data_IF_976618474976
#
_entry.id   IF_976618474976
#
_cell.length_a   1.000
_cell.length_b   1.000
_cell.length_c   1.000
_cell.angle_alpha   90.00
_cell.angle_beta   90.00
_cell.angle_gamma   90.00
#
_symmetry.space_group_name_H-M   'P 1'
#
loop_
_entity.id
_entity.type
_entity.pdbx_description
1 polymer ?
#
# COMPACT_ATOMS: atom_id res chain seq x y z
N UNK A 1 -15.23 -25.04 12.59
CA UNK A 1 -15.47 -24.04 12.09
C UNK A 1 -14.48 -23.38 13.13
N UNK A 2 -13.48 -22.45 12.91
CA UNK A 2 -12.37 -21.76 13.79
C UNK A 2 -12.29 -20.48 13.03
N UNK A 3 -12.46 -19.23 14.15
CA UNK A 3 -11.98 -17.83 13.71
C UNK A 3 -10.62 -17.47 14.77
N UNK A 4 -9.87 -17.23 13.42
CA UNK A 4 -8.36 -17.12 13.88
C UNK A 4 -8.49 -15.49 14.45
N UNK A 5 -9.24 -14.28 13.78
CA UNK A 5 -8.80 -13.06 14.14
C UNK A 5 -7.57 -12.85 13.69
N UNK A 6 -7.03 -13.58 12.34
CA UNK A 6 -5.21 -13.32 12.54
C UNK A 6 -5.20 -11.78 12.02
N UNK A 7 -5.59 -10.97 11.97
CA UNK A 7 -5.38 -9.40 11.17
C UNK A 7 -4.57 -9.28 12.52
N UNK A 8 -4.94 -9.27 13.64
CA UNK A 8 -4.18 -8.89 15.01
C UNK A 8 -2.60 -9.30 15.03
N UNK A 9 -2.33 -10.51 13.97
CA UNK A 9 -0.56 -11.07 14.03
C UNK A 9 0.29 -9.81 14.35
N UNK A 10 1.37 -9.85 14.61
CA UNK A 10 2.19 -8.81 14.78
C UNK A 10 2.27 -7.99 15.68
N UNK A 11 0.42 -7.73 16.81
CA UNK A 11 0.51 -6.96 17.31
C UNK A 11 1.76 -7.14 18.53
N UNK A 12 2.67 -8.27 19.02
CA UNK A 12 3.18 -8.41 19.89
C UNK A 12 4.70 -8.36 19.21
N UNK A 13 5.20 -7.64 18.22
CA UNK A 13 6.33 -7.85 17.63
C UNK A 13 6.85 -8.91 16.53
N UNK A 14 5.71 -9.99 16.39
CA UNK A 14 6.11 -11.27 15.26
C UNK A 14 6.40 -10.89 13.91
N UNK A 15 5.91 -9.34 13.25
CA UNK A 15 6.08 -8.70 12.34
C UNK A 15 7.31 -7.84 12.00
N UNK A 16 7.59 -7.19 13.27
CA UNK A 16 8.88 -6.73 13.29
C UNK A 16 9.83 -6.23 12.35
N UNK A 17 10.28 -7.58 12.28
CA UNK A 17 11.62 -7.81 10.92
C UNK A 17 10.97 -7.17 9.53
N UNK A 18 10.02 -7.22 9.13
CA UNK A 18 9.43 -7.40 8.08
C UNK A 18 8.34 -5.97 8.05
N UNK A 19 8.01 -5.10 9.20
CA UNK A 19 7.47 -3.72 9.44
C UNK A 19 8.71 -2.71 8.59
N UNK A 20 7.89 -1.75 7.89
CA UNK A 20 8.53 -0.89 7.38
C UNK A 20 8.05 0.97 7.74
N UNK A 21 8.95 1.86 8.08
CA UNK A 21 8.99 2.84 8.44
C UNK A 21 7.22 3.96 7.71
N UNK A 22 6.52 3.11 6.47
CA UNK A 22 5.71 3.39 6.12
C UNK A 22 4.29 2.95 6.81
N UNK A 23 4.75 1.25 7.16
CA UNK A 23 3.72 0.50 7.87
C UNK A 23 2.96 1.39 9.57
N UNK A 24 4.45 1.63 10.22
CA UNK A 24 4.68 2.61 11.08
C UNK A 24 3.94 3.72 10.77
N UNK A 25 4.16 4.39 9.90
CA UNK A 25 3.25 5.58 9.91
C UNK A 25 1.71 5.62 9.05
N UNK A 26 1.21 4.43 8.91
CA UNK A 26 0.00 3.63 8.37
C UNK A 26 -0.51 3.43 10.07
N UNK A 27 -0.21 2.89 10.75
CA UNK A 27 -0.19 2.12 12.07
C UNK A 27 -0.75 3.33 12.78
N UNK A 28 0.13 4.47 13.11
CA UNK A 28 0.09 5.34 14.23
C UNK A 28 -0.93 6.28 13.60
N UNK A 29 -1.65 6.67 12.24
CA UNK A 29 -2.45 7.35 11.58
C UNK A 29 -4.20 6.34 11.75
N UNK A 30 -3.87 5.31 11.84
CA UNK A 30 -5.47 4.20 12.15
C UNK A 30 -6.12 4.82 12.94
N UNK A 31 -7.24 4.34 13.25
CA UNK A 31 -8.55 4.31 13.40
C UNK A 31 -7.66 3.56 15.11
N UNK A 32 -7.10 2.59 15.02
CA UNK A 32 -6.51 1.70 15.83
C UNK A 32 -5.51 1.06 16.05
N UNK A 33 -4.20 2.22 16.39
CA UNK A 33 -3.19 2.37 16.43
C UNK A 33 -2.74 1.00 17.11
N UNK A 34 -1.69 0.60 16.77
CA UNK A 34 -0.94 -0.64 17.96
C UNK A 34 -1.66 -2.13 17.24
N UNK A 35 -2.95 -1.98 17.21
CA UNK A 35 -4.24 -2.98 16.36
C UNK A 35 -3.93 -3.67 14.83
N UNK A 36 -4.36 -4.73 14.66
CA UNK A 36 -4.87 -5.44 12.99
C UNK A 36 -3.52 -5.07 12.87
N UNK A 37 -1.95 -5.44 12.81
CA UNK A 37 -1.01 -5.04 12.79
C UNK A 37 -0.91 -6.19 11.03
N UNK A 38 -1.16 -7.36 10.93
CA UNK A 38 -1.14 -7.76 9.72
C UNK A 38 -2.22 -7.43 8.49
N UNK A 39 -3.56 -6.85 9.54
CA UNK A 39 -4.94 -6.75 8.15
C UNK A 39 -4.16 -5.08 7.63
N UNK A 40 -3.49 -4.25 8.43
CA UNK A 40 -3.03 -3.11 7.87
C UNK A 40 -1.91 -3.34 6.84
N UNK A 41 -1.39 -4.64 6.49
CA UNK A 41 -0.52 -4.50 5.67
C UNK A 41 -1.11 -4.96 4.46
N UNK A 42 -2.42 -5.90 4.57
CA UNK A 42 -2.53 -6.75 3.60
C UNK A 42 -4.12 -6.49 3.02
N UNK A 43 -4.87 -5.58 3.77
CA UNK A 43 -5.87 -5.53 3.03
C UNK A 43 -6.42 -3.86 2.45
N UNK A 44 -7.13 -4.00 1.50
CA UNK A 44 -7.99 -2.61 0.47
C UNK A 44 -8.21 -1.74 1.40
N UNK A 45 -8.33 -1.69 2.57
CA UNK A 45 -8.50 -0.53 3.80
C UNK A 45 -7.07 0.92 3.62
N UNK A 46 -5.55 -0.26 3.51
CA UNK A 46 -4.15 0.07 3.81
C UNK A 46 -3.65 0.44 2.74
N UNK A 47 -3.26 -0.88 1.67
CA UNK A 47 -3.21 -0.83 0.59
C UNK A 47 -2.84 0.40 -0.34
N UNK A 48 -3.97 1.06 -0.26
CA UNK A 48 -3.95 2.60 -1.15
C UNK A 48 -3.03 3.53 -0.28
N UNK A 49 -3.47 3.52 0.66
CA UNK A 49 -2.69 4.80 1.68
C UNK A 49 -1.24 4.32 1.60
N UNK A 50 -0.99 3.18 1.95
CA UNK A 50 0.11 2.97 1.62
C UNK A 50 1.65 3.07 0.38
N UNK A 51 0.52 2.68 -0.74
CA UNK A 51 1.22 3.05 -1.61
C UNK A 51 1.07 4.67 -2.05
N UNK A 52 0.16 5.33 -1.50
CA UNK A 52 0.75 6.77 -1.37
C UNK A 52 1.33 7.61 -0.60
N UNK A 53 1.49 6.66 0.28
CA UNK A 53 3.02 7.94 1.68
C UNK A 53 4.27 6.97 0.56
N UNK A 54 4.54 5.70 0.04
CA UNK A 54 5.65 5.33 -1.00
C UNK A 54 5.59 6.57 -1.78
N UNK A 55 4.80 6.70 -2.84
CA UNK A 55 4.72 7.78 -3.82
C UNK A 55 5.08 9.00 -3.38
N UNK A 56 4.76 9.86 -2.25
CA UNK A 56 4.96 11.05 -1.22
C UNK A 56 6.61 10.64 -1.50
N UNK A 57 7.00 9.88 -0.73
CA UNK A 57 8.27 10.07 -0.15
C UNK A 57 9.41 9.83 -1.42
N UNK A 58 8.49 8.93 -2.89
CA UNK A 58 9.33 8.89 -3.92
C UNK A 58 9.27 10.41 -4.97
N UNK A 59 7.97 11.25 -4.77
CA UNK A 59 8.49 12.68 -4.65
C UNK A 59 9.43 13.53 -4.03
N UNK A 60 8.96 13.21 -2.50
CA UNK A 60 9.90 14.06 -1.95
C UNK A 60 11.81 14.06 -1.91
N UNK A 61 11.90 12.50 -1.98
CA UNK A 61 13.48 12.18 -3.03
C UNK A 61 13.94 12.62 -4.13
N UNK A 62 13.00 13.22 -4.65
CA UNK A 62 12.77 13.87 -6.56
C UNK A 62 13.16 12.54 -7.47
N UNK A 63 12.56 11.73 -7.42
CA UNK A 63 12.57 10.27 -8.35
C UNK A 63 11.05 10.23 -8.96
N UNK A 64 10.26 11.38 -8.28
CA UNK A 64 8.91 11.66 -9.11
C UNK A 64 8.56 13.38 -9.12
N UNK A 65 7.50 13.72 -9.88
CA UNK A 65 6.94 14.99 -9.46
C UNK A 65 8.24 16.15 -9.54
N UNK A 66 9.28 16.61 -9.99
CA UNK A 66 10.05 16.94 -9.67
C UNK A 66 10.36 17.80 -8.50
N UNK A 67 10.15 16.61 -7.47
CA UNK A 67 9.87 17.39 -6.46
C UNK A 67 8.85 17.99 -5.79
N UNK A 68 7.54 18.32 -6.37
CA UNK A 68 6.31 19.03 -6.58
C UNK A 68 4.98 18.06 -6.41
N UNK A 69 5.20 17.33 -5.09
CA UNK A 69 4.22 16.17 -4.76
C UNK A 69 2.91 16.77 -5.11
N UNK A 70 1.58 16.62 -6.01
CA UNK A 70 0.37 17.00 -6.05
C UNK A 70 0.07 17.13 -4.83
N UNK A 71 -0.84 18.20 -4.04
CA UNK A 71 -1.06 18.80 -2.93
C UNK A 71 -2.49 17.88 -2.77
N UNK A 72 -3.02 17.42 -3.49
CA UNK A 72 -4.07 16.31 -3.39
C UNK A 72 -3.47 14.85 -3.45
N UNK A 73 -2.53 14.73 -3.37
CA UNK A 73 -1.50 13.31 -3.16
C UNK A 73 -1.54 13.45 -1.53
N UNK A 74 -1.43 14.67 -1.03
CA UNK A 74 -1.15 14.35 0.48
C UNK A 74 -2.59 13.84 1.13
N UNK A 75 -3.80 13.98 0.90
CA UNK A 75 -4.70 13.48 1.84
C UNK A 75 -4.89 12.44 2.30
N UNK A 76 -5.07 11.66 3.40
CA UNK A 76 -5.26 10.79 3.93
C UNK A 76 -6.64 9.98 3.10
N UNK A 77 -6.49 8.41 2.28
CA UNK A 77 -7.37 8.14 1.97
C UNK A 77 -7.12 8.64 -0.30
N UNK A 78 -6.41 9.52 -0.39
CA UNK A 78 -6.69 10.29 -1.74
C UNK A 78 -6.26 9.08 -2.75
N UNK A 79 -5.71 7.70 -2.66
CA UNK A 79 -4.78 7.02 -3.75
C UNK A 79 -5.79 5.78 -2.72
N UNK A 80 -7.34 5.36 -3.54
CA UNK A 80 -7.65 4.30 -3.12
C UNK A 80 -6.83 3.01 -3.67
N UNK A 81 -7.05 1.56 -2.78
CA UNK A 81 -7.17 0.52 -3.97
C UNK A 81 -7.48 0.34 -4.68
N UNK A 82 -8.42 0.71 -5.80
CA UNK A 82 -8.96 0.75 -7.22
C UNK A 82 -7.91 1.31 -8.14
N UNK A 83 -7.27 2.88 -7.59
CA UNK A 83 -6.12 3.14 -8.20
C UNK A 83 -4.58 2.21 -8.15
N UNK A 84 -4.60 1.38 -7.36
CA UNK A 84 -3.60 0.54 -7.36
C UNK A 84 -3.94 -0.99 -8.40
N UNK A 85 -5.10 -0.84 -8.71
CA UNK A 85 -5.72 -1.93 -9.44
C UNK A 85 -5.45 -1.36 -10.75
N UNK A 86 -5.87 -0.57 -11.05
CA UNK A 86 -5.78 0.30 -12.65
C UNK A 86 -4.23 0.78 -12.73
N UNK A 87 -3.40 0.27 -11.86
CA UNK A 87 -1.78 0.91 -12.03
C UNK A 87 -1.23 -0.18 -13.09
N UNK A 88 -1.90 -1.31 -13.31
CA UNK A 88 -1.22 -2.45 -14.49
C UNK A 88 -2.40 -1.91 -15.77
N UNK A 89 -3.19 -1.27 -15.72
CA UNK A 89 -3.37 -0.31 -17.07
C UNK A 89 -2.79 0.76 -17.41
N UNK A 90 -2.06 1.15 -18.26
CA UNK A 90 -1.20 2.50 -18.57
C UNK A 90 -2.48 3.53 -19.31
N UNK A 91 -2.83 3.01 -20.42
CA UNK A 91 -4.27 3.76 -20.81
C UNK A 91 -5.50 4.15 -20.22
N UNK A 92 -5.45 3.43 -19.05
CA UNK A 92 -6.56 4.24 -18.09
C UNK A 92 -6.14 4.62 -16.85
N UNK A 93 -4.92 4.56 -16.14
CA UNK A 93 -4.29 4.71 -15.30
C UNK A 93 -4.02 6.18 -15.23
N UNK A 94 -2.75 6.58 -16.15
CA UNK A 94 -2.79 7.70 -16.90
C UNK A 94 -3.93 8.95 -16.47
N UNK A 95 -4.66 8.61 -17.62
CA UNK A 95 -5.43 10.07 -17.47
C UNK A 95 -6.74 9.97 -16.36
N UNK A 96 -6.75 8.93 -15.54
CA UNK A 96 -7.83 8.89 -14.40
C UNK A 96 -6.49 9.63 -13.03
N UNK A 97 -5.36 9.64 -13.04
CA UNK A 97 -4.13 9.78 -12.39
C UNK A 97 -4.49 11.52 -12.67
N UNK A 98 -4.27 12.22 -13.89
CA UNK A 98 -4.08 13.52 -14.03
C UNK A 98 -5.42 13.90 -13.81
N UNK A 99 -6.81 13.55 -13.91
CA UNK A 99 -8.14 13.93 -13.87
C UNK A 99 -8.27 13.91 -12.05
N UNK A 100 -7.30 13.26 -11.05
CA UNK A 100 -7.89 12.92 -9.92
C UNK A 100 -6.63 13.91 -8.84
N UNK A 101 -5.41 14.42 -9.64
CA UNK A 101 -4.04 15.05 -9.03
C UNK A 101 -3.99 16.07 -9.80
N UNK A 102 -4.63 16.58 -10.65
CA UNK A 102 -4.34 17.69 -11.27
C UNK A 102 -2.79 17.96 -11.93
N UNK A 103 -1.91 16.23 -12.19
CA UNK A 103 -0.67 16.45 -12.56
C UNK A 103 -0.51 15.30 -13.57
N UNK A 104 0.11 15.93 -15.12
CA UNK A 104 0.27 15.30 -16.28
C UNK A 104 1.66 14.45 -15.86
N UNK A 105 1.63 12.63 -16.37
CA UNK A 105 2.26 11.63 -16.09
C UNK A 105 2.61 11.37 -17.24
N UNK A 106 3.94 11.38 -17.21
CA UNK A 106 5.42 11.38 -17.88
C UNK A 106 5.54 9.72 -18.22
N UNK A 107 5.64 8.92 -19.49
CA UNK A 107 5.44 7.18 -18.93
C UNK A 107 6.93 7.16 -18.00
N UNK A 108 7.94 7.65 -17.86
CA UNK A 108 8.75 6.95 -16.69
C UNK A 108 8.37 7.60 -15.35
N UNK A 109 7.32 8.64 -15.01
CA UNK A 109 6.97 8.84 -13.68
C UNK A 109 5.74 7.64 -13.37
N UNK A 110 4.85 7.28 -14.91
CA UNK A 110 3.87 6.04 -14.79
C UNK A 110 4.30 4.76 -14.59
N UNK A 111 5.70 4.53 -15.13
CA UNK A 111 6.37 3.15 -14.62
C UNK A 111 7.11 3.36 -13.02
N UNK A 112 7.36 4.28 -12.54
CA UNK A 112 7.44 4.69 -11.28
C UNK A 112 6.46 4.10 -10.76
N UNK A 113 5.51 4.66 -10.71
CA UNK A 113 4.05 4.25 -9.89
C UNK A 113 3.44 3.20 -9.90
N UNK A 114 3.83 2.43 -11.09
CA UNK A 114 3.39 1.59 -11.29
C UNK A 114 4.32 0.54 -10.74
N UNK A 115 5.51 0.24 -10.49
CA UNK A 115 6.41 -0.09 -9.79
C UNK A 115 6.10 -0.22 -8.48
N UNK A 116 5.89 0.89 -7.93
CA UNK A 116 5.50 1.17 -6.22
C UNK A 116 4.24 0.38 -5.97
N UNK A 117 3.07 0.52 -6.73
CA UNK A 117 1.39 -0.32 -6.69
C UNK A 117 1.96 -1.73 -6.79
N UNK A 118 2.58 -1.98 -7.50
CA UNK A 118 2.95 -3.72 -7.34
C UNK A 118 3.63 -4.29 -6.77
N UNK A 119 4.59 -3.42 -5.90
CA UNK A 119 5.67 -3.76 -5.31
C UNK A 119 4.97 -4.14 -3.40
N UNK A 120 3.59 -2.75 -3.16
CA UNK A 120 2.80 -3.11 -2.19
C UNK A 120 1.98 -4.24 -2.42
N UNK A 121 1.37 -4.72 -3.84
CA UNK A 121 0.14 -5.67 -3.97
C UNK A 121 1.34 -7.01 -3.55
N UNK A 122 2.27 -6.99 -4.51
CA UNK A 122 3.38 -8.52 -4.11
C UNK A 122 3.45 -8.80 -2.84
N UNK A 123 4.00 -7.21 -2.22
CA UNK A 123 4.36 -7.89 -0.53
C UNK A 123 2.68 -8.13 0.32
N UNK A 124 1.20 -7.35 -0.12
CA UNK A 124 0.33 -8.09 0.42
C UNK A 124 -0.05 -9.39 0.40
N UNK A 125 0.23 -9.56 -1.34
CA UNK A 125 -0.27 -11.45 -1.67
C UNK A 125 0.53 -12.59 -1.02
N UNK A 126 2.10 -12.32 -0.71
CA UNK A 126 2.67 -13.09 -0.21
C UNK A 126 2.93 -13.08 1.23
N UNK A 127 2.03 -11.88 1.83
CA UNK A 127 1.91 -12.05 3.27
C UNK A 127 0.76 -13.07 3.45
N UNK A 128 -0.64 -12.59 2.64
CA UNK A 128 -1.89 -13.17 2.57
C UNK A 128 -1.59 -15.15 2.45
N UNK A 129 -0.26 -15.08 1.23
CA UNK A 129 -0.12 -16.62 1.16
C UNK A 129 0.93 -17.27 2.29
N UNK A 130 1.28 -16.72 2.83
CA UNK A 130 2.25 -17.57 4.05
C UNK A 130 1.19 -17.38 5.03
N UNK A 131 0.08 -16.56 5.33
CA UNK A 131 -0.61 -17.26 6.31
C UNK A 131 -1.52 -18.15 6.00
N UNK A 132 -1.99 -18.45 4.60
CA UNK A 132 -2.83 -19.31 4.35
C UNK A 132 -1.99 -20.88 4.13
N UNK A 133 -0.58 -21.07 3.70
CA UNK A 133 0.07 -22.05 4.00
C UNK A 133 -0.06 -22.50 5.64
N UNK A 134 0.45 -21.73 6.25
CA UNK A 134 0.57 -21.85 7.73
C UNK A 134 -0.92 -22.44 8.23
N UNK A 135 -1.93 -22.03 7.90
CA UNK A 135 -3.32 -23.00 8.27
C UNK A 135 -3.39 -24.28 7.75
N UNK A 136 -3.24 -24.42 6.30
CA UNK A 136 -2.89 -25.14 5.73
C UNK A 136 -2.16 -26.52 5.70
N UNK A 137 -1.07 -26.15 6.62
CA UNK A 137 -0.38 -27.31 7.18
C UNK A 137 -0.05 -27.71 8.55
N UNK A 138 -1.11 -27.06 9.05
CA UNK A 138 -1.71 -27.14 10.41
C UNK A 138 -3.20 -28.14 10.45
N UNK A 139 -3.59 -28.05 9.15
CA UNK A 139 -5.14 -28.91 9.02
C UNK A 139 -4.52 -30.41 8.39
N UNK A 140 -3.38 -30.47 7.34
CA UNK A 140 -2.77 -31.29 6.86
C UNK A 140 -2.00 -32.46 7.92
#
# INVERSE_FOLDING_TARGET
IINTEWGAFGEHGELNDFHTPIDDEIDLSSINPGHQIFEKMVSGMYIGDIARLLIIKAGESGLLFNRKVPVALTQYGSFPTAMVSLSYEEDAFIPKFESTFGYLLDSLEYCTLATICDAVSRRSAGLCAAGLVAILKRIS
#
